data_IF_102437322319
#
_entry.id   IF_102437322319
#
_cell.length_a   1.000
_cell.length_b   1.000
_cell.length_c   1.000
_cell.angle_alpha   90.00
_cell.angle_beta   90.00
_cell.angle_gamma   90.00
#
_symmetry.space_group_name_H-M   'P 1'
#
loop_
_entity.id
_entity.type
_entity.pdbx_description
1 polymer ?
#
# COMPACT_ATOMS: atom_id res chain seq x y z
N UNK A 1 31.62 -12.72 60.40
CA UNK A 1 30.16 -13.21 61.28
C UNK A 1 29.38 -12.83 59.73
N UNK A 2 28.47 -13.80 59.34
CA UNK A 2 27.16 -13.91 58.48
C UNK A 2 26.69 -13.08 57.88
N UNK A 3 26.74 -13.30 56.45
CA UNK A 3 25.19 -13.46 55.92
C UNK A 3 24.32 -12.78 55.93
N UNK A 4 23.24 -11.77 54.70
CA UNK A 4 22.53 -12.72 53.91
C UNK A 4 21.96 -11.88 52.77
N UNK A 5 21.97 -12.35 51.35
CA UNK A 5 20.81 -11.87 50.25
C UNK A 5 20.09 -10.70 50.56
N UNK A 6 20.01 -10.70 49.43
CA UNK A 6 18.33 -10.52 48.53
C UNK A 6 18.90 -10.26 47.26
N UNK A 7 18.10 -10.98 46.31
CA UNK A 7 18.78 -10.49 44.98
C UNK A 7 17.16 -9.81 43.77
N UNK A 8 17.45 -9.04 43.08
CA UNK A 8 16.40 -8.63 41.91
C UNK A 8 16.99 -8.54 40.68
N UNK A 9 16.08 -10.03 39.82
CA UNK A 9 16.76 -10.03 38.43
C UNK A 9 16.35 -9.23 37.17
N UNK A 10 17.57 -8.94 36.66
CA UNK A 10 17.10 -8.35 35.54
C UNK A 10 17.20 -8.91 34.32
N UNK A 11 16.33 -9.72 33.91
CA UNK A 11 16.37 -10.14 32.72
C UNK A 11 16.85 -9.94 31.25
N UNK A 12 18.01 -10.09 30.99
CA UNK A 12 19.12 -9.21 29.77
C UNK A 12 19.22 -11.15 28.61
N UNK A 13 18.30 -11.18 27.64
CA UNK A 13 18.76 -12.22 26.97
C UNK A 13 19.19 -11.27 25.97
N UNK A 14 20.63 -11.26 26.06
CA UNK A 14 21.92 -11.13 24.65
C UNK A 14 22.02 -12.09 24.01
N UNK A 15 21.64 -12.81 22.98
CA UNK A 15 21.98 -13.66 21.92
C UNK A 15 23.36 -13.53 21.61
N UNK A 16 24.54 -13.88 21.96
CA UNK A 16 25.64 -13.56 20.75
C UNK A 16 26.11 -15.05 21.56
N UNK A 17 26.43 -16.06 20.69
CA UNK A 17 26.98 -17.17 21.02
C UNK A 17 28.25 -17.24 20.12
N UNK A 18 29.47 -16.69 20.61
CA UNK A 18 30.77 -17.49 19.97
C UNK A 18 31.58 -17.91 20.76
N UNK A 19 31.57 -19.58 20.59
CA UNK A 19 33.06 -19.94 21.46
C UNK A 19 33.24 -21.36 20.63
N UNK A 20 34.81 -21.36 20.42
CA UNK A 20 34.89 -22.46 19.36
C UNK A 20 35.84 -23.71 20.05
N UNK A 21 35.15 -24.79 19.11
CA UNK A 21 36.26 -25.93 19.28
C UNK A 21 35.52 -27.37 20.35
N UNK A 22 34.92 -27.74 19.64
CA UNK A 22 34.66 -29.87 19.52
C UNK A 22 34.30 -30.04 18.28
N UNK A 23 34.93 -30.76 17.75
CA UNK A 23 34.38 -31.29 16.40
C UNK A 23 33.43 -33.17 16.75
N UNK A 24 32.52 -32.87 16.69
CA UNK A 24 31.45 -33.92 16.56
C UNK A 24 30.54 -33.41 15.65
N UNK A 25 30.53 -33.46 14.41
CA UNK A 25 29.68 -33.01 13.14
C UNK A 25 27.98 -33.43 13.43
N UNK A 26 27.50 -32.45 13.99
CA UNK A 26 25.82 -32.41 14.21
C UNK A 26 25.42 -31.45 12.81
N UNK A 27 25.53 -31.92 11.51
CA UNK A 27 24.56 -30.84 10.47
C UNK A 27 23.47 -30.18 11.24
N UNK A 28 23.41 -28.40 11.85
CA UNK A 28 22.74 -28.06 12.27
C UNK A 28 21.91 -27.66 10.93
N UNK A 29 20.90 -28.99 10.62
CA UNK A 29 19.99 -29.18 9.63
C UNK A 29 18.99 -27.44 9.59
N UNK A 30 19.32 -26.18 8.63
CA UNK A 30 18.74 -25.14 8.47
C UNK A 30 17.22 -25.61 8.42
N UNK A 31 16.59 -25.37 9.15
CA UNK A 31 14.92 -25.11 9.59
C UNK A 31 14.13 -24.86 8.07
N UNK A 32 14.17 -25.55 7.49
CA UNK A 32 12.99 -24.91 5.88
C UNK A 32 11.59 -24.52 6.89
N UNK A 33 12.10 -22.67 6.51
CA UNK A 33 10.81 -21.94 6.71
C UNK A 33 9.66 -22.71 5.67
N UNK A 34 8.05 -23.36 6.49
CA UNK A 34 7.22 -23.28 5.83
C UNK A 34 6.37 -22.47 4.74
N UNK A 35 5.87 -23.08 3.74
CA UNK A 35 4.80 -21.83 3.02
C UNK A 35 4.41 -21.04 3.99
N UNK A 36 3.45 -21.91 5.00
CA UNK A 36 2.75 -20.95 6.25
C UNK A 36 3.47 -20.25 7.06
N UNK A 37 4.38 -20.60 7.41
CA UNK A 37 5.01 -19.56 8.23
C UNK A 37 5.69 -18.36 7.46
N UNK A 38 5.85 -18.59 6.31
CA UNK A 38 6.15 -17.58 5.63
C UNK A 38 4.74 -16.58 5.31
N UNK A 39 3.70 -16.66 4.84
CA UNK A 39 2.86 -16.24 4.69
C UNK A 39 2.46 -14.65 5.99
N UNK A 40 2.69 -16.08 7.03
CA UNK A 40 2.51 -15.31 8.28
C UNK A 40 3.49 -13.92 8.67
N UNK A 41 4.65 -14.16 8.33
CA UNK A 41 5.56 -13.26 8.14
C UNK A 41 5.05 -12.09 7.70
N UNK A 42 5.13 -12.32 6.18
CA UNK A 42 4.31 -11.16 5.07
C UNK A 42 3.50 -10.22 5.81
N UNK A 43 2.23 -11.31 6.37
CA UNK A 43 0.98 -11.00 7.17
C UNK A 43 1.45 -10.12 8.28
N UNK A 44 2.80 -10.07 8.75
CA UNK A 44 3.16 -9.79 10.20
C UNK A 44 3.64 -8.29 9.71
N UNK A 45 4.38 -8.07 8.64
CA UNK A 45 5.14 -7.29 8.05
C UNK A 45 3.89 -6.15 7.25
N UNK A 46 3.26 -6.62 6.74
CA UNK A 46 2.06 -5.93 6.07
C UNK A 46 1.06 -5.27 7.27
N UNK A 47 1.00 -5.73 8.20
CA UNK A 47 0.31 -5.18 9.94
C UNK A 47 0.81 -4.05 10.43
N UNK A 48 2.51 -4.38 10.60
CA UNK A 48 3.42 -3.65 11.39
C UNK A 48 3.23 -2.33 10.62
N UNK A 49 3.52 -2.46 9.68
CA UNK A 49 3.56 -0.86 8.46
C UNK A 49 2.26 -0.55 7.99
N UNK A 50 1.39 -1.13 8.45
CA UNK A 50 -0.26 -0.86 7.69
C UNK A 50 -0.12 1.01 8.01
N UNK A 51 -0.86 1.59 7.06
CA UNK A 51 -0.50 3.30 7.25
C UNK A 51 -1.51 3.25 8.34
N UNK A 52 -0.89 4.71 9.17
CA UNK A 52 -2.14 5.97 9.53
C UNK A 52 -2.88 6.70 8.50
N UNK A 53 -3.76 6.47 8.19
CA UNK A 53 -4.65 7.40 7.04
C UNK A 53 -5.29 8.39 7.67
N UNK A 54 -4.69 9.67 7.42
CA UNK A 54 -5.63 10.61 7.53
C UNK A 54 -6.63 11.20 6.29
N UNK A 55 -7.57 11.22 6.19
CA UNK A 55 -8.15 11.11 5.04
C UNK A 55 -9.38 12.64 5.58
N UNK A 56 -9.34 13.38 4.19
CA UNK A 56 -10.29 14.56 4.18
C UNK A 56 -11.66 13.47 3.66
N UNK A 57 -12.74 14.08 4.26
CA UNK A 57 -13.83 13.61 4.01
C UNK A 57 -15.13 14.81 4.04
N UNK A 58 -15.98 14.94 2.36
CA UNK A 58 -16.85 15.97 2.27
C UNK A 58 -18.13 15.07 2.30
N UNK A 59 -18.14 13.62 2.18
CA UNK A 59 -18.88 13.00 1.81
C UNK A 59 -18.94 11.26 2.84
N UNK A 60 -19.75 10.65 2.80
CA UNK A 60 -19.26 9.09 2.70
C UNK A 60 -19.02 8.45 1.56
N UNK A 61 -19.19 9.33 -0.03
CA UNK A 61 -18.40 8.97 -0.84
C UNK A 61 -17.01 8.60 -1.09
N UNK A 62 -16.82 9.60 -0.29
CA UNK A 62 -15.29 9.96 0.29
C UNK A 62 -14.61 8.68 1.14
N UNK A 63 -15.52 7.69 1.46
CA UNK A 63 -14.86 6.72 2.88
C UNK A 63 -14.36 5.31 1.91
N UNK A 64 -13.55 5.02 2.42
CA UNK A 64 -12.48 4.09 2.17
C UNK A 64 -13.62 2.41 2.23
N UNK A 65 -13.35 1.61 1.23
CA UNK A 65 -14.11 0.31 1.35
C UNK A 65 -13.05 -0.89 0.28
N UNK A 66 -13.69 -2.62 0.29
CA UNK A 66 -13.97 -3.01 -0.74
C UNK A 66 -14.14 -2.95 -2.09
N UNK A 67 -13.75 -3.02 -2.96
CA UNK A 67 -14.26 -3.04 -4.53
C UNK A 67 -15.71 -3.94 -4.83
N UNK A 68 -15.73 -5.20 -3.65
CA UNK A 68 -17.10 -5.63 -3.50
C UNK A 68 -17.56 -5.61 -2.64
N UNK A 69 -17.54 -4.27 -1.99
CA UNK A 69 -18.53 -3.72 -1.27
C UNK A 69 -20.19 -3.90 -1.27
N UNK A 70 -20.51 -4.17 -2.67
CA UNK A 70 -21.99 -4.20 -2.38
C UNK A 70 -22.38 -5.51 -3.06
N UNK A 71 -21.07 -6.48 -2.82
CA UNK A 71 -21.51 -7.78 -3.14
C UNK A 71 -21.38 -8.49 -3.86
N UNK A 72 -20.82 -7.80 -5.23
CA UNK A 72 -20.46 -8.50 -6.88
C UNK A 72 -19.00 -7.95 -7.25
N UNK A 73 -18.69 -8.05 -8.04
CA UNK A 73 -17.79 -7.95 -8.85
C UNK A 73 -17.33 -7.03 -9.98
N UNK A 74 -18.47 -6.54 -10.60
CA UNK A 74 -18.77 -5.64 -11.91
C UNK A 74 -17.64 -4.19 -11.53
N UNK A 75 -16.92 -3.92 -11.81
CA UNK A 75 -16.56 -2.53 -11.59
C UNK A 75 -17.45 -1.22 -12.17
N UNK A 76 -18.46 -1.21 -13.56
CA UNK A 76 -18.64 -0.39 -13.95
C UNK A 76 -20.67 -0.03 -12.87
N UNK A 77 -20.07 -0.56 -12.32
CA UNK A 77 -21.65 -0.22 -11.51
C UNK A 77 -22.24 0.18 -10.01
N UNK A 78 -20.13 0.42 -9.66
CA UNK A 78 -19.84 0.97 -8.37
C UNK A 78 -20.24 2.33 -7.93
N UNK A 79 -20.56 3.15 -8.76
CA UNK A 79 -20.77 4.59 -8.70
C UNK A 79 -22.65 4.57 -8.23
N UNK A 80 -23.33 3.68 -8.72
CA UNK A 80 -24.65 3.66 -8.71
C UNK A 80 -24.95 3.20 -6.92
N UNK A 81 -24.36 1.60 -7.02
CA UNK A 81 -24.20 1.05 -6.11
C UNK A 81 -23.58 1.35 -4.56
N UNK A 82 -22.60 2.50 -4.40
CA UNK A 82 -22.17 3.45 -2.96
C UNK A 82 -23.12 4.27 -2.23
N UNK A 83 -24.25 4.21 -2.30
CA UNK A 83 -25.40 4.48 -1.46
C UNK A 83 -26.06 4.19 -0.65
N UNK A 84 -25.50 2.47 -1.05
CA UNK A 84 -26.47 1.40 -0.26
C UNK A 84 -25.35 0.18 -0.09
N UNK A 85 -24.04 0.02 -0.50
CA UNK A 85 -23.53 -1.22 -0.07
C UNK A 85 -22.57 -0.99 1.34
N UNK A 86 -21.59 -1.87 1.62
CA UNK A 86 -21.29 -1.65 3.15
C UNK A 86 -19.78 -1.09 2.43
N UNK A 87 -19.82 0.10 3.38
CA UNK A 87 -18.69 1.18 3.23
C UNK A 87 -17.08 0.71 4.70
N UNK A 88 -17.49 -0.21 4.93
CA UNK A 88 -16.26 -0.63 5.95
C UNK A 88 -15.17 -1.19 5.38
N UNK A 89 -14.37 -0.48 6.36
CA UNK A 89 -12.58 -0.07 5.60
C UNK A 89 -12.06 -1.39 5.30
N UNK A 90 -11.78 -1.45 4.01
CA UNK A 90 -10.71 -2.65 3.53
C UNK A 90 -9.65 -1.79 2.93
N UNK A 91 -8.51 -2.12 3.12
CA UNK A 91 -6.95 -1.67 3.28
C UNK A 91 -6.76 -2.91 1.62
N UNK A 92 -6.22 -2.43 0.62
CA UNK A 92 -5.73 -3.84 -0.05
C UNK A 92 -4.17 -3.85 0.24
N UNK A 93 -3.80 -4.71 0.26
CA UNK A 93 -2.16 -4.69 0.66
C UNK A 93 -1.06 -6.03 -0.10
N UNK A 94 -0.10 -5.61 -0.61
CA UNK A 94 0.78 -6.84 -0.71
C UNK A 94 2.08 -7.01 -0.64
N UNK A 95 3.20 -7.88 -0.06
CA UNK A 95 4.32 -7.58 0.07
C UNK A 95 5.19 -8.32 -0.76
N UNK A 96 6.40 -7.86 -1.41
CA UNK A 96 7.35 -8.33 -2.28
C UNK A 96 9.02 -8.10 -1.34
N UNK A 97 9.55 -9.26 -2.02
CA UNK A 97 11.13 -9.40 -0.87
C UNK A 97 11.98 -9.62 -2.12
N UNK A 98 12.83 -8.82 -2.28
CA UNK A 98 14.05 -9.11 -2.69
C UNK A 98 15.20 -9.58 -1.25
N UNK A 99 16.91 -9.47 -2.07
CA UNK A 99 17.53 -10.34 -0.84
C UNK A 99 17.68 -9.25 -0.26
N UNK A 100 17.80 -7.71 -0.43
CA UNK A 100 17.99 -6.85 0.82
C UNK A 100 16.77 -5.88 1.12
N UNK A 101 15.71 -5.87 0.52
CA UNK A 101 14.80 -5.30 1.02
C UNK A 101 13.21 -5.55 1.01
N UNK A 102 12.28 -5.20 1.31
CA UNK A 102 10.97 -5.35 1.46
C UNK A 102 9.94 -4.24 0.94
N UNK A 103 8.77 -4.64 -0.19
CA UNK A 103 8.29 -3.85 -0.71
C UNK A 103 6.94 -3.89 -0.64
N UNK A 104 6.45 -2.88 0.63
CA UNK A 104 5.12 -3.33 0.77
C UNK A 104 4.34 -1.93 0.52
N UNK A 105 3.39 -2.66 -0.23
CA UNK A 105 2.25 -1.94 -1.28
C UNK A 105 0.98 -1.86 -0.69
N UNK A 106 0.51 -1.19 -0.53
CA UNK A 106 -1.30 -0.81 -0.04
C UNK A 106 -1.56 0.11 -0.99
N UNK A 107 -3.00 -0.41 -1.43
CA UNK A 107 -4.01 0.68 -2.01
C UNK A 107 -5.29 0.87 -1.17
N UNK A 108 -5.52 1.83 -1.36
CA UNK A 108 -7.32 2.53 -0.97
C UNK A 108 -7.93 2.72 -2.40
N UNK A 109 -9.38 2.16 -1.94
CA UNK A 109 -10.38 2.13 -3.06
C UNK A 109 -11.57 2.75 -2.49
N UNK A 110 -12.06 4.00 -3.04
CA UNK A 110 -12.92 4.41 -3.40
C UNK A 110 -14.18 4.06 -4.45
N UNK A 111 -15.22 3.90 -4.41
CA UNK A 111 -16.40 3.89 -5.52
C UNK A 111 -16.55 4.88 -6.71
N UNK A 112 -16.25 6.19 -6.20
CA UNK A 112 -16.51 7.16 -6.68
C UNK A 112 -15.13 9.00 -6.42
N UNK A 113 -14.68 8.72 -7.78
CA UNK A 113 -14.14 10.02 -7.59
C UNK A 113 -15.08 11.17 -8.05
N UNK A 114 -15.13 12.05 -7.47
CA UNK A 114 -15.67 13.00 -7.77
C UNK A 114 -15.06 14.96 -7.53
N UNK A 115 -16.17 15.75 -7.77
CA UNK A 115 -15.47 17.07 -7.82
C UNK A 115 -16.83 17.89 -7.03
N UNK A 116 -16.21 18.88 -6.59
CA UNK A 116 -17.21 20.03 -6.61
C UNK A 116 -17.99 20.25 -7.47
N UNK A 117 -17.88 20.78 -8.54
CA UNK A 117 -18.74 21.13 -9.76
C UNK A 117 -19.54 19.45 -9.94
N UNK A 118 -20.84 19.84 -10.98
CA UNK A 118 -21.47 18.98 -11.22
C UNK A 118 -20.66 17.67 -12.36
N UNK A 119 -20.55 16.83 -12.27
CA UNK A 119 -19.60 15.63 -12.35
C UNK A 119 -20.20 15.57 -14.07
N UNK A 120 -21.65 15.84 -14.35
CA UNK A 120 -21.72 15.61 -15.54
C UNK A 120 -21.40 17.30 -16.65
N UNK A 121 -20.64 18.09 -15.88
CA UNK A 121 -20.43 19.22 -16.43
C UNK A 121 -18.64 19.49 -16.44
N UNK A 122 -18.05 19.01 -15.06
CA UNK A 122 -16.67 18.86 -15.15
C UNK A 122 -15.16 18.47 -15.92
N UNK A 123 -16.13 17.53 -16.16
CA UNK A 123 -14.93 16.40 -16.63
C UNK A 123 -14.04 15.51 -15.81
N UNK A 124 -14.09 15.77 -14.50
CA UNK A 124 -12.97 15.30 -13.77
C UNK A 124 -13.59 14.62 -12.54
N UNK A 125 -14.92 13.75 -13.00
CA UNK A 125 -15.61 12.94 -12.25
C UNK A 125 -15.47 11.50 -12.74
N UNK A 126 -15.61 10.52 -12.17
CA UNK A 126 -15.67 9.11 -12.85
C UNK A 126 -15.47 7.84 -11.97
N UNK A 127 -16.56 6.53 -12.00
CA UNK A 127 -16.71 5.42 -11.48
C UNK A 127 -14.83 4.90 -11.09
N UNK A 128 -14.99 4.66 -9.88
CA UNK A 128 -13.65 3.62 -9.36
C UNK A 128 -13.16 5.12 -9.10
N UNK A 129 -12.42 4.56 -7.76
CA UNK A 129 -10.48 5.22 -7.47
C UNK A 129 -10.37 4.19 -6.84
N UNK A 130 -8.64 4.32 -7.00
CA UNK A 130 -7.84 3.42 -6.93
C UNK A 130 -6.26 3.88 -5.86
N UNK A 131 -6.21 4.51 -5.39
CA UNK A 131 -5.07 5.02 -5.10
C UNK A 131 -3.98 4.45 -4.12
N UNK A 132 -2.37 4.46 -4.53
CA UNK A 132 -1.30 3.60 -3.20
C UNK A 132 -0.43 4.11 -3.19
N UNK A 133 0.08 3.05 -2.35
CA UNK A 133 1.27 3.78 -1.42
C UNK A 133 2.17 2.82 -1.32
N UNK A 134 3.59 2.90 -1.90
CA UNK A 134 4.59 2.27 -1.61
C UNK A 134 5.90 1.84 -0.59
N UNK A 135 6.34 1.61 0.65
CA UNK A 135 6.92 1.29 1.12
C UNK A 135 8.11 0.95 0.85
N UNK A 136 8.99 0.92 1.06
CA UNK A 136 10.25 0.02 0.87
C UNK A 136 10.89 0.26 1.89
N UNK A 137 11.64 -0.90 2.61
CA UNK A 137 12.41 -1.39 3.78
C UNK A 137 13.21 -2.25 3.90
N UNK A 138 14.49 -1.71 3.88
CA UNK A 138 15.80 -2.25 4.54
C UNK A 138 15.71 -3.23 5.77
N UNK A 139 16.64 -4.25 4.84
CA UNK A 139 16.91 -5.67 6.26
C UNK A 139 17.69 -5.04 6.80
N UNK A 140 17.95 -4.84 7.80
CA UNK A 140 19.26 -4.60 8.69
C UNK A 140 19.15 -5.76 9.80
N UNK A 141 18.53 -6.93 9.90
CA UNK A 141 18.73 -7.72 10.83
C UNK A 141 17.89 -7.75 11.70
N UNK A 142 16.74 -6.94 12.19
CA UNK A 142 15.99 -6.83 13.14
C UNK A 142 14.89 -7.54 12.37
N UNK A 143 13.23 -7.58 13.21
CA UNK A 143 12.54 -8.05 12.65
C UNK A 143 11.64 -7.12 11.75
N UNK A 144 11.66 -6.20 11.45
CA UNK A 144 10.77 -5.21 10.78
C UNK A 144 11.78 -4.34 9.90
N UNK A 145 13.10 -4.40 10.00
CA UNK A 145 14.14 -3.83 9.05
C UNK A 145 13.58 -2.01 9.82
N UNK A 146 14.67 -1.20 8.39
CA UNK A 146 14.14 0.17 8.29
C UNK A 146 13.70 0.53 7.29
N UNK A 147 12.82 1.74 7.28
CA UNK A 147 11.90 2.30 6.24
C UNK A 147 13.32 3.39 5.17
N UNK A 148 13.09 3.07 4.42
CA UNK A 148 13.85 3.94 3.77
C UNK A 148 13.29 5.13 2.45
N UNK A 149 12.28 4.30 2.22
CA UNK A 149 11.10 5.42 1.10
C UNK A 149 9.87 4.90 1.42
N UNK A 150 9.13 5.99 1.11
CA UNK A 150 7.63 5.99 0.95
C UNK A 150 7.13 7.01 -0.13
N UNK A 151 6.95 5.98 -1.20
CA UNK A 151 6.08 6.64 -2.40
C UNK A 151 4.60 7.00 -2.47
N UNK A 152 3.94 7.65 -2.89
CA UNK A 152 2.29 7.55 -3.00
C UNK A 152 1.86 8.17 -4.05
N UNK A 153 1.26 7.55 -4.72
CA UNK A 153 0.21 7.98 -5.89
C UNK A 153 -1.17 9.15 -5.39
N UNK A 154 -0.70 10.02 -6.28
CA UNK A 154 -2.17 11.36 -6.04
C UNK A 154 -2.23 11.61 -7.66
N UNK A 155 -3.12 11.14 -8.63
CA UNK A 155 -4.00 10.97 -9.06
C UNK A 155 -3.17 10.75 -11.02
N UNK A 156 -2.18 11.54 -11.32
CA UNK A 156 -0.97 11.18 -12.33
C UNK A 156 0.49 11.06 -11.89
N UNK A 157 0.28 11.38 -10.65
CA UNK A 157 1.80 11.46 -10.03
C UNK A 157 2.16 10.65 -8.90
N UNK A 158 3.21 9.88 -8.90
CA UNK A 158 3.60 9.33 -8.11
C UNK A 158 5.23 10.13 -7.25
N UNK A 159 4.85 10.42 -6.01
CA UNK A 159 5.56 11.38 -5.21
C UNK A 159 6.54 10.49 -4.33
N UNK A 160 8.03 11.06 -4.52
CA UNK A 160 8.91 10.24 -3.40
C UNK A 160 8.83 10.94 -2.07
N UNK A 161 9.03 10.17 -1.34
CA UNK A 161 9.38 11.04 -0.14
C UNK A 161 10.85 9.72 0.74
N UNK A 162 11.28 9.99 1.37
CA UNK A 162 12.54 9.93 2.27
C UNK A 162 12.18 9.55 3.86
N UNK A 163 12.91 8.46 4.39
CA UNK A 163 12.73 8.91 6.43
C UNK A 163 14.02 9.23 6.74
N UNK A 164 15.15 9.16 5.91
CA UNK A 164 16.58 9.90 6.39
C UNK A 164 17.41 10.38 4.90
N UNK A 165 18.26 11.15 4.99
CA UNK A 165 19.02 11.74 4.30
C UNK A 165 19.95 11.22 3.00
N UNK A 166 19.93 9.81 3.25
CA UNK A 166 20.91 9.19 2.91
C UNK A 166 20.03 8.45 1.54
N UNK A 167 19.47 8.75 1.43
CA UNK A 167 18.78 8.17 0.25
C UNK A 167 18.21 9.41 -0.62
N UNK A 168 18.62 9.70 -1.81
CA UNK A 168 18.50 10.68 -3.28
C UNK A 168 17.56 10.59 -3.92
N UNK A 169 17.95 11.58 -4.51
CA UNK A 169 16.75 11.86 -5.92
C UNK A 169 17.27 10.78 -7.40
N UNK A 170 16.54 10.38 -7.80
CA UNK A 170 16.63 9.34 -8.56
C UNK A 170 15.78 10.07 -10.19
N UNK A 171 14.94 9.09 -10.80
CA UNK A 171 14.02 9.85 -11.71
C UNK A 171 12.92 10.57 -10.92
N UNK A 172 12.26 10.44 -9.76
CA UNK A 172 11.85 11.54 -8.97
C UNK A 172 12.49 12.20 -8.10
N UNK A 173 12.10 13.11 -7.63
CA UNK A 173 12.74 14.52 -6.97
C UNK A 173 12.22 13.70 -5.54
N UNK A 174 12.95 13.77 -4.30
CA UNK A 174 12.86 13.64 -2.82
C UNK A 174 11.40 14.94 -2.65
N UNK A 175 10.64 14.41 -2.86
CA UNK A 175 9.47 15.52 -2.00
C UNK A 175 9.79 16.35 -1.11
N UNK A 176 10.10 15.63 0.43
CA UNK A 176 10.17 15.60 1.60
C UNK A 176 10.55 14.54 2.43
N UNK A 177 10.69 15.00 3.98
CA UNK A 177 10.73 13.41 4.36
C UNK A 177 9.59 12.83 4.95
N UNK A 178 9.53 11.37 4.79
CA UNK A 178 8.34 11.14 5.45
C UNK A 178 7.89 10.86 6.94
N UNK A 179 6.90 10.45 8.07
CA UNK A 179 6.54 10.23 8.85
C UNK A 179 6.00 8.78 9.64
N UNK A 180 6.36 8.60 10.77
CA UNK A 180 6.18 7.28 11.58
C UNK A 180 5.14 7.69 12.50
N UNK A 181 4.08 7.06 12.70
CA UNK A 181 3.30 7.50 13.66
C UNK A 181 3.30 6.34 14.68
N UNK A 182 3.78 6.07 15.56
CA UNK A 182 3.86 4.68 16.46
C UNK A 182 4.18 3.41 15.97
N UNK A 183 4.94 3.89 14.52
CA UNK A 183 5.81 3.07 13.68
C UNK A 183 4.90 2.64 12.80
N UNK A 184 3.58 3.30 12.39
CA UNK A 184 2.64 2.91 11.30
C UNK A 184 3.81 4.48 10.28
N UNK A 185 3.69 4.31 8.59
CA UNK A 185 3.46 5.03 7.80
C UNK A 185 2.76 6.12 8.12
N UNK A 186 2.93 7.67 7.86
CA UNK A 186 1.78 8.54 8.22
C UNK A 186 1.34 9.01 6.50
N UNK A 187 -0.27 8.74 6.31
CA UNK A 187 -0.70 9.10 5.26
C UNK A 187 -1.44 10.09 5.12
N UNK A 188 -1.89 11.03 3.93
CA UNK A 188 -2.64 11.63 3.94
C UNK A 188 -3.72 12.01 2.89
N UNK A 189 -4.90 11.76 2.89
CA UNK A 189 -5.62 11.46 1.36
C UNK A 189 -6.82 12.48 1.34
N UNK A 190 -6.78 13.18 -0.09
CA UNK A 190 -7.51 14.30 -0.32
C UNK A 190 -8.84 13.77 -0.43
N UNK A 191 -9.82 14.69 -0.32
CA UNK A 191 -11.34 14.94 -0.51
C UNK A 191 -11.80 14.36 -1.72
N UNK A 192 -12.61 13.84 -2.45
CA UNK A 192 -12.96 13.36 -3.64
C UNK A 192 -12.48 13.25 -4.69
N UNK A 193 -11.19 13.28 -4.54
CA UNK A 193 -10.01 12.76 -6.01
C UNK A 193 -8.43 12.16 -5.63
N UNK A 194 -9.05 11.67 -3.72
CA UNK A 194 -8.39 10.76 -3.24
C UNK A 194 -6.78 10.12 -3.18
N UNK A 195 -5.95 11.74 -3.98
CA UNK A 195 -5.11 11.87 -3.97
C UNK A 195 -3.88 11.62 -2.49
N UNK A 196 -3.08 10.98 -2.17
CA UNK A 196 -2.43 10.51 -1.37
C UNK A 196 -0.86 10.54 -1.07
N UNK A 197 -1.03 11.74 0.16
CA UNK A 197 0.66 12.38 0.53
C UNK A 197 1.34 11.56 1.68
N UNK A 198 2.32 11.85 1.57
CA UNK A 198 3.32 11.67 2.36
C UNK A 198 3.85 12.15 3.83
N UNK A 199 2.95 13.52 3.39
CA UNK A 199 3.17 14.51 4.56
C UNK A 199 1.84 15.37 4.55
N UNK A 200 1.94 16.31 5.65
CA UNK A 200 0.62 16.79 5.82
C UNK A 200 0.84 18.24 4.98
N UNK A 201 1.56 18.84 4.58
CA UNK A 201 2.10 19.86 3.58
C UNK A 201 0.72 20.84 3.17
N UNK A 202 0.34 21.56 3.42
CA UNK A 202 -0.43 22.78 2.69
C UNK A 202 -2.13 22.15 2.15
N UNK A 203 -2.45 21.68 2.13
CA UNK A 203 -3.29 20.72 1.10
C UNK A 203 -4.42 21.20 1.96
N UNK A 204 -5.08 22.15 1.01
CA UNK A 204 -6.65 22.88 1.52
C UNK A 204 -7.59 22.03 0.85
N UNK A 205 -7.44 20.27 0.31
CA UNK A 205 -8.15 19.41 -0.41
C UNK A 205 -8.16 18.63 1.31
N UNK A 206 -6.95 18.23 2.00
CA UNK A 206 -7.41 17.31 3.38
C UNK A 206 -8.39 18.11 4.21
N UNK A 207 -7.77 19.15 4.47
CA UNK A 207 -8.16 19.57 5.74
C UNK A 207 -9.51 20.98 5.70
N UNK A 208 -9.01 21.67 4.09
CA UNK A 208 -9.65 23.00 4.10
C UNK A 208 -11.06 22.69 3.25
N UNK A 209 -10.81 22.14 2.21
CA UNK A 209 -12.27 22.37 1.21
C UNK A 209 -13.15 21.33 2.18
N UNK A 210 -12.80 19.95 2.87
CA UNK A 210 -13.99 19.05 3.27
C UNK A 210 -14.97 20.11 4.77
N UNK A 211 -14.13 20.75 5.34
CA UNK A 211 -14.41 21.84 6.21
C UNK A 211 -15.75 22.88 5.52
N UNK A 212 -15.40 23.06 4.35
CA UNK A 212 -16.48 24.05 4.19
C UNK A 212 -17.48 23.59 3.57
N UNK A 213 -17.14 22.20 3.11
CA UNK A 213 -18.43 21.37 2.50
C UNK A 213 -19.24 20.86 3.27
N UNK A 214 -19.10 21.18 5.16
CA UNK A 214 -19.14 20.58 6.09
C UNK A 214 -18.62 19.12 6.93
N UNK A 215 -18.15 18.74 5.85
CA UNK A 215 -17.12 17.70 5.96
C UNK A 215 -16.13 17.78 7.13
N UNK A 216 -15.21 16.72 6.74
CA UNK A 216 -14.04 16.79 8.15
C UNK A 216 -12.81 15.71 7.51
N UNK A 217 -11.95 14.90 8.74
CA UNK A 217 -10.88 14.20 8.44
C UNK A 217 -11.08 13.07 9.23
N UNK A 218 -11.52 12.08 8.24
CA UNK A 218 -11.09 10.61 9.16
C UNK A 218 -10.06 10.33 9.58
N UNK A 219 -9.66 9.10 10.42
CA UNK A 219 -8.73 8.76 10.36
C UNK A 219 -8.47 7.10 10.96
N UNK A 220 -8.04 6.66 9.66
CA UNK A 220 -7.95 5.19 9.67
C UNK A 220 -6.52 4.61 10.03
N UNK A 221 -7.08 3.42 11.02
CA UNK A 221 -5.58 2.41 11.37
C UNK A 221 -5.88 1.28 11.08
N UNK A 222 -5.11 0.68 11.13
CA UNK A 222 -4.85 -1.57 10.79
C UNK A 222 -5.41 -1.54 12.38
N UNK A 223 -6.17 -2.47 12.22
CA UNK A 223 -7.12 -3.55 13.05
C UNK A 223 -7.61 -4.60 12.45
N UNK A 224 -8.13 -5.06 13.51
CA UNK A 224 -8.94 -6.63 13.12
C UNK A 224 -10.05 -6.83 12.71
N UNK A 225 -10.80 -6.04 12.25
CA UNK A 225 -12.10 -5.49 11.24
C UNK A 225 -12.06 -4.09 10.89
N UNK A 226 -13.15 -4.70 9.82
CA UNK A 226 -13.32 -3.41 8.91
C UNK A 226 -14.28 -2.77 9.28
N UNK A 227 -14.48 -1.62 10.00
CA UNK A 227 -15.38 -0.52 10.47
C UNK A 227 -15.68 0.45 9.49
N UNK A 228 -17.21 0.81 9.47
CA UNK A 228 -17.75 1.80 8.88
C UNK A 228 -17.63 3.49 9.69
N UNK A 229 -16.93 4.16 9.29
CA UNK A 229 -16.98 5.86 9.85
C UNK A 229 -18.33 5.94 10.47
N UNK A 230 -18.39 6.57 11.51
CA UNK A 230 -19.34 6.87 12.17
C UNK A 230 -20.32 7.85 11.63
N UNK A 231 -18.84 9.12 11.58
CA UNK A 231 -19.11 10.36 10.75
C UNK A 231 -18.15 10.78 10.07
N UNK A 232 -17.80 11.77 9.36
CA UNK A 232 -16.81 12.67 8.85
C UNK A 232 -15.98 13.22 9.38
N UNK A 233 -16.05 13.01 10.42
CA UNK A 233 -14.42 13.37 11.38
C UNK A 233 -14.07 12.40 12.56
N UNK A 234 -14.63 11.10 12.15
CA UNK A 234 -13.97 9.95 12.96
C UNK A 234 -12.53 10.07 13.20
N UNK A 235 -12.15 10.30 14.37
CA UNK A 235 -10.43 10.19 14.79
C UNK A 235 -9.87 9.19 14.77
N UNK A 236 -10.73 7.92 15.17
CA UNK A 236 -9.73 6.45 15.11
C UNK A 236 -10.92 5.00 14.93
N UNK A 237 -11.10 4.74 13.55
CA UNK A 237 -11.60 3.66 12.97
C UNK A 237 -10.42 2.98 12.51
N UNK A 238 -10.93 1.85 12.79
CA UNK A 238 -10.40 0.54 12.08
C UNK A 238 -10.57 0.07 10.83
N UNK A 239 -9.39 -0.75 9.84
CA UNK A 239 -9.35 -0.93 8.51
C UNK A 239 -9.22 -2.37 8.59
N UNK A 240 -9.25 -3.19 7.94
CA UNK A 240 -8.91 -4.37 8.04
C UNK A 240 -8.26 -4.16 6.55
N UNK A 241 -6.85 -5.32 6.64
CA UNK A 241 -5.94 -5.19 5.65
C UNK A 241 -6.40 -6.90 4.62
N UNK A 242 -6.50 -6.81 3.31
CA UNK A 242 -6.85 -7.97 2.33
C UNK A 242 -5.93 -7.80 1.27
N UNK A 243 -5.15 -9.39 1.04
CA UNK A 243 -4.23 -9.45 0.27
C UNK A 243 -4.80 -9.30 -0.74
N UNK A 244 -4.04 -8.34 -1.96
CA UNK A 244 -4.22 -8.05 -3.55
C UNK A 244 -4.07 -9.42 -4.00
N UNK A 245 -3.12 -10.35 -3.51
CA UNK A 245 -2.80 -11.81 -4.38
C UNK A 245 -4.06 -12.63 -4.56
N UNK A 246 -4.87 -12.35 -3.08
CA UNK A 246 -6.60 -13.37 -2.83
C UNK A 246 -7.23 -12.85 -3.25
N UNK A 247 -7.31 -11.60 -3.73
CA UNK A 247 -8.79 -11.03 -3.68
C UNK A 247 -8.93 -9.99 -5.17
N UNK A 248 -7.65 -9.12 -5.34
CA UNK A 248 -7.47 -8.53 -6.88
C UNK A 248 -7.53 -9.16 -7.74
N UNK A 249 -5.71 -9.97 -7.40
CA UNK A 249 -5.01 -10.74 -8.73
C UNK A 249 -5.65 -12.22 -9.18
N UNK A 250 -6.61 -12.76 -8.97
CA UNK A 250 -7.09 -13.94 -9.23
C UNK A 250 -8.03 -13.48 -10.41
N UNK A 251 -8.58 -12.27 -10.08
CA UNK A 251 -9.71 -11.67 -11.45
C UNK A 251 -8.93 -10.73 -12.06
N UNK A 252 -7.95 -10.76 -13.05
CA UNK A 252 -6.69 -10.17 -13.44
C UNK A 252 -7.15 -10.23 -15.04
N UNK A 253 -7.28 -11.35 -15.40
CA UNK A 253 -7.96 -11.99 -16.43
C UNK A 253 -9.81 -11.59 -16.98
N UNK A 254 -10.32 -11.37 -16.14
CA UNK A 254 -12.04 -10.58 -15.67
C UNK A 254 -11.50 -9.10 -16.58
N UNK A 255 -11.74 -9.10 -17.66
CA UNK A 255 -11.55 -7.83 -18.75
C UNK A 255 -12.39 -7.69 -19.97
N UNK A 256 -13.11 -6.74 -19.61
CA UNK A 256 -14.20 -6.24 -20.65
C UNK A 256 -15.35 -5.64 -19.72
N UNK A 257 -16.28 -5.18 -20.89
CA UNK A 257 -17.60 -4.83 -20.11
C UNK A 257 -18.33 -5.58 -19.41
N UNK A 258 -18.85 -5.36 -18.06
CA UNK A 258 -19.72 -5.73 -17.38
C UNK A 258 -18.62 -6.94 -16.28
N UNK A 259 -17.17 -6.97 -16.66
CA UNK A 259 -16.46 -7.41 -15.99
C UNK A 259 -15.71 -6.48 -14.88
N UNK A 260 -14.65 -7.08 -14.09
CA UNK A 260 -13.65 -6.34 -13.10
C UNK A 260 -13.01 -4.98 -13.52
N UNK A 261 -12.82 -5.42 -14.48
CA UNK A 261 -11.28 -4.71 -15.21
C UNK A 261 -11.67 -4.54 -16.20
N UNK A 262 -10.94 -3.65 -16.99
CA UNK A 262 -10.49 -3.18 -18.33
C UNK A 262 -9.63 -2.93 -18.52
N UNK A 263 -9.40 -2.30 -20.31
CA UNK A 263 -8.31 -1.89 -20.53
C UNK A 263 -6.93 -2.96 -20.57
N UNK A 264 -6.93 -3.88 -21.82
CA UNK A 264 -5.86 -5.02 -22.04
C UNK A 264 -4.35 -4.02 -22.10
N UNK A 265 -3.64 -4.59 -21.22
CA UNK A 265 -2.17 -4.22 -22.19
C UNK A 265 -0.98 -5.87 -21.86
N UNK A 266 -0.12 -5.52 -22.59
CA UNK A 266 1.19 -6.14 -22.49
C UNK A 266 1.84 -5.70 -21.52
N UNK A 267 2.89 -6.85 -20.44
CA UNK A 267 3.26 -6.68 -19.36
C UNK A 267 4.30 -8.05 -19.67
N UNK A 268 5.13 -8.00 -20.39
CA UNK A 268 6.20 -8.88 -20.16
C UNK A 268 5.88 -10.63 -20.71
N UNK A 269 4.72 -10.59 -22.08
CA UNK A 269 4.41 -11.62 -22.63
C UNK A 269 2.88 -12.11 -22.10
N UNK A 270 2.51 -11.28 -21.13
CA UNK A 270 1.23 -11.83 -20.82
C UNK A 270 0.23 -10.37 -20.82
N UNK A 271 -1.08 -10.73 -21.20
CA UNK A 271 -2.00 -9.67 -21.19
C UNK A 271 -2.45 -9.62 -19.55
N UNK A 272 -2.49 -8.25 -19.00
CA UNK A 272 -3.49 -7.94 -18.24
C UNK A 272 -3.54 -6.55 -17.78
N UNK A 273 -4.81 -6.59 -17.50
CA UNK A 273 -6.26 -5.39 -16.87
C UNK A 273 -5.10 -4.07 -16.58
N UNK A 274 -5.18 -3.07 -16.88
CA UNK A 274 -4.49 -1.54 -16.82
C UNK A 274 -5.60 -0.86 -15.94
N UNK A 275 -7.38 -1.08 -15.97
CA UNK A 275 -8.12 -0.45 -15.09
C UNK A 275 -8.94 -1.15 -14.39
N UNK A 276 -9.87 -0.90 -13.54
CA UNK A 276 -10.99 -1.52 -13.16
C UNK A 276 -12.19 -0.80 -14.21
N UNK A 277 -13.16 -1.97 -14.62
CA UNK A 277 -13.85 -1.35 -15.90
C UNK A 277 -15.01 -0.55 -14.71
N UNK A 278 -15.16 0.70 -15.63
CA UNK A 278 -15.87 1.85 -15.20
C UNK A 278 -16.95 2.59 -16.42
N UNK A 279 -17.73 3.09 -15.75
CA UNK A 279 -18.51 3.83 -17.66
C UNK A 279 -19.14 4.56 -17.22
N UNK A 280 -19.55 4.92 -15.91
CA UNK A 280 -20.11 6.40 -15.45
C UNK A 280 -18.91 7.72 -15.21
N UNK A 281 -19.68 8.52 -15.84
CA UNK A 281 -18.79 10.07 -16.15
C UNK A 281 -17.92 10.11 -17.00
N UNK A 282 -16.56 9.17 -16.94
CA UNK A 282 -15.07 8.75 -17.61
C UNK A 282 -15.29 7.27 -17.97
N UNK A 283 -15.27 6.57 -18.71
CA UNK A 283 -14.41 5.30 -19.09
C UNK A 283 -12.75 4.65 -18.56
N UNK A 284 -13.25 3.92 -18.01
CA UNK A 284 -12.00 3.32 -17.19
C UNK A 284 -10.59 4.19 -16.56
N UNK A 285 -11.10 4.97 -15.78
CA UNK A 285 -10.36 6.21 -15.53
C UNK A 285 -9.43 5.45 -13.94
N UNK A 286 -9.74 4.87 -13.65
CA UNK A 286 -9.36 3.83 -12.63
C UNK A 286 -8.32 2.92 -12.38
N UNK A 287 -6.95 3.27 -12.06
CA UNK A 287 -6.01 1.92 -12.53
C UNK A 287 -5.96 1.03 -11.69
N UNK A 288 -5.57 -0.33 -11.95
CA UNK A 288 -5.90 -1.74 -11.35
C UNK A 288 -4.02 -1.40 -10.16
N UNK A 289 -3.51 -1.95 -9.30
CA UNK A 289 -2.61 -2.50 -8.89
C UNK A 289 -1.12 -2.17 -9.53
N UNK A 290 -1.25 -3.37 -10.86
CA UNK A 290 -0.27 -3.42 -11.58
C UNK A 290 -0.59 -2.84 -13.21
N UNK A 291 -1.62 -1.74 -13.16
CA UNK A 291 -1.73 -1.11 -14.42
C UNK A 291 -1.45 0.38 -14.79
N UNK A 292 -0.79 1.03 -13.41
CA UNK A 292 -0.09 2.00 -13.17
C UNK A 292 1.03 2.14 -14.17
N UNK A 293 0.73 3.71 -14.67
CA UNK A 293 1.62 3.99 -15.66
C UNK A 293 2.60 4.64 -15.32
N UNK A 294 2.47 5.79 -14.64
CA UNK A 294 2.86 6.32 -13.64
C UNK A 294 4.64 6.74 -13.47
N UNK A 295 5.45 7.49 -12.85
CA UNK A 295 6.63 7.74 -13.42
C UNK A 295 7.83 6.63 -14.40
N UNK A 296 7.17 6.17 -15.27
CA UNK A 296 8.26 4.67 -16.07
C UNK A 296 9.16 5.25 -16.43
N UNK A 297 8.97 6.57 -17.00
CA UNK A 297 10.20 7.34 -17.77
C UNK A 297 10.17 6.37 -19.18
N UNK A 298 11.73 6.43 -19.69
CA UNK A 298 11.92 5.30 -20.71
C UNK A 298 12.58 4.02 -20.22
N UNK A 299 12.24 3.40 -18.43
CA UNK A 299 13.16 2.78 -18.33
C UNK A 299 12.45 1.75 -18.06
N UNK A 300 11.15 2.35 -17.32
CA UNK A 300 10.02 1.15 -17.03
C UNK A 300 9.37 1.09 -17.57
N UNK A 301 8.05 -0.27 -17.34
CA UNK A 301 6.86 -0.71 -18.18
C UNK A 301 5.50 -0.46 -17.17
N UNK A 302 4.90 -0.12 -17.61
CA UNK A 302 3.70 0.32 -17.46
C UNK A 302 3.63 -1.43 -15.99
N UNK A 303 2.96 -0.86 -14.70
CA UNK A 303 3.05 -2.31 -13.78
C UNK A 303 4.30 -2.26 -13.15
N UNK A 304 5.30 -1.79 -13.74
CA UNK A 304 6.31 -2.53 -12.63
C UNK A 304 6.62 -1.06 -11.53
N UNK A 305 5.71 -0.32 -11.55
CA UNK A 305 5.75 -0.06 -10.00
C UNK A 305 5.28 -0.62 -8.48
N UNK A 306 4.41 -1.20 -9.07
CA UNK A 306 4.06 -2.61 -8.23
C UNK A 306 4.85 -3.92 -8.56
N UNK A 307 4.76 -4.78 -9.76
CA UNK A 307 5.24 -6.23 -10.24
C UNK A 307 6.77 -6.06 -9.93
N UNK A 308 7.48 -5.09 -10.56
CA UNK A 308 9.02 -4.87 -10.46
C UNK A 308 9.79 -3.69 -9.51
N UNK A 309 9.08 -3.59 -8.09
CA UNK A 309 8.97 -2.52 -7.36
C UNK A 309 10.50 -2.38 -6.80
N UNK A 310 11.55 -3.53 -7.12
CA UNK A 310 12.60 -3.62 -6.95
C UNK A 310 13.46 -2.56 -8.00
N UNK A 311 13.28 -2.79 -8.73
CA UNK A 311 13.08 -1.99 -10.36
C UNK A 311 12.64 -0.63 -10.56
N UNK A 312 11.51 -0.52 -9.61
CA UNK A 312 10.86 0.55 -9.87
C UNK A 312 11.55 1.90 -8.93
N UNK A 313 11.97 1.32 -7.64
CA UNK A 313 12.34 1.99 -6.56
C UNK A 313 13.92 2.05 -6.96
N UNK A 314 14.44 1.33 -7.11
CA UNK A 314 15.73 1.51 -7.51
C UNK A 314 16.17 2.61 -9.16
N UNK A 315 15.24 3.28 -10.10
CA UNK A 315 15.10 4.20 -10.58
C UNK A 315 14.79 5.21 -10.27
N UNK A 316 13.73 5.33 -9.16
CA UNK A 316 13.11 6.30 -8.99
C UNK A 316 13.66 7.34 -7.57
N UNK A 317 14.39 6.37 -7.05
CA UNK A 317 15.60 7.20 -5.77
C UNK A 317 16.92 6.38 -6.35
N UNK A 318 17.83 7.13 -5.31
CA UNK A 318 18.79 6.59 -5.43
C UNK A 318 19.76 6.07 -3.55
N UNK A 319 19.66 4.66 -3.61
CA UNK A 319 20.91 4.67 -2.07
C UNK A 319 22.32 4.36 -2.29
N UNK A 320 22.87 5.05 -1.14
CA UNK A 320 23.88 4.26 -1.55
C UNK A 320 24.54 2.93 -0.49
N UNK A 321 23.79 2.15 -0.13
CA UNK A 321 24.06 1.10 0.58
C UNK A 321 23.16 -0.06 -0.81
N UNK A 322 23.36 -1.66 -0.37
CA UNK A 322 23.00 -2.20 -1.57
C UNK A 322 21.82 -2.72 -1.41
N UNK A 323 21.23 -2.16 -2.29
CA UNK A 323 19.90 -2.82 -3.31
C UNK A 323 19.53 -3.73 -4.55
N UNK A 324 19.32 -4.80 -3.80
CA UNK A 324 19.10 -6.02 -4.65
C UNK A 324 18.32 -6.11 -5.33
N UNK A 325 17.92 -6.19 -6.60
CA UNK A 325 17.01 -6.39 -7.68
C UNK A 325 16.23 -8.33 -7.92
N UNK A 326 17.25 -8.98 -7.20
CA UNK A 326 16.97 -10.39 -7.17
C UNK A 326 15.54 -10.23 -5.91
N UNK A 327 14.36 -10.78 -6.41
CA UNK A 327 13.36 -11.18 -5.91
C UNK A 327 13.77 -12.94 -4.77
N UNK A 328 13.86 -12.74 -3.60
CA UNK A 328 13.52 -14.02 -2.76
C UNK A 328 11.73 -14.66 -2.87
N UNK A 329 10.97 -13.15 -2.72
CA UNK A 329 9.33 -13.24 -3.00
C UNK A 329 8.60 -12.82 -3.70
N UNK A 330 8.28 -13.27 -5.16
CA UNK A 330 7.39 -12.11 -5.77
C UNK A 330 6.47 -12.95 -6.25
N UNK A 331 5.33 -13.29 -5.57
CA UNK A 331 3.97 -13.79 -5.88
C UNK A 331 3.65 -13.58 -7.22
N UNK A 332 3.33 -13.00 -7.54
CA UNK A 332 2.90 -12.08 -9.11
C UNK A 332 4.11 -12.32 -10.05
N UNK A 333 5.03 -11.82 -9.97
CA UNK A 333 5.78 -12.34 -10.97
C UNK A 333 6.19 -13.90 -11.04
N UNK A 334 6.24 -14.50 -9.93
CA UNK A 334 6.02 -16.24 -9.74
C UNK A 334 5.35 -16.80 -11.03
N UNK A 335 3.74 -16.13 -10.11
CA UNK A 335 2.35 -16.65 -11.09
C UNK A 335 2.38 -16.56 -12.35
N UNK A 336 3.21 -15.24 -13.22
CA UNK A 336 3.14 -15.06 -14.48
C UNK A 336 4.44 -16.17 -15.31
N UNK A 337 5.28 -16.48 -14.68
CA UNK A 337 5.89 -17.58 -15.07
C UNK A 337 5.35 -18.85 -15.32
N UNK A 338 4.24 -19.27 -14.94
CA UNK A 338 4.03 -20.60 -14.80
C UNK A 338 2.46 -20.74 -15.77
#
# INVERSE_FOLDING_TARGET
MRCLNCAKMVCVICALVFWAIGTLGGSASAQQVTPREAEQFYESLAWHYGPVIHQGAASDQDYITALDFDGDWFGNNNWENQPTGDLSAYVYYSVIESKTHWFLFYSLFHPRDYTYEDCATSGGCHENDLESIQLTVEKDGTPFGKPRTLETLAHDSIYLYTFDETVGSGFLRVTGLAELEDGHPLVYVEALGHGIYGHKGGSSSIYFFPRLLGGGTVTYRVGEQAEVPESRKDENISYKLIPIYTTLWPRRDSIGDGKTFDRPFEYRGHVLSASIDGDTFSKDSANTPWGYKQATGATLSRGDWFLDPARAVSFHASFEDDFSLEYVYNPFLNDLRN
#
